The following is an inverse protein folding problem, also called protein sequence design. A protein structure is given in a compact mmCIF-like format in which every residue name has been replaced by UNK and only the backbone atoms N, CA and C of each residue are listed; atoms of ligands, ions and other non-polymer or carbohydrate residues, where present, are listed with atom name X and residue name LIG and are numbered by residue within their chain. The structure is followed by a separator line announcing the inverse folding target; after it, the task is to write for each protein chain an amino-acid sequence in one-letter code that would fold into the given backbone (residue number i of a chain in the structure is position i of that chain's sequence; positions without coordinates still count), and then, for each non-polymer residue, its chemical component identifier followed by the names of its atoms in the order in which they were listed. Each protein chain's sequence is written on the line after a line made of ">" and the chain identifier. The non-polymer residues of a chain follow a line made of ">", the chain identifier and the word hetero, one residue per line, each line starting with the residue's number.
data_IF_024183906887
#
_entry.id   IF_024183906887
#
_cell.length_a   1.000
_cell.length_b   1.000
_cell.length_c   1.000
_cell.angle_alpha   90.00
_cell.angle_beta   90.00
_cell.angle_gamma   90.00
#
_symmetry.space_group_name_H-M   'P 1'
#
loop_
_entity.id
_entity.type
_entity.pdbx_description
1 polymer ?
#
# COMPACT_ATOMS: atom_id res chain seq x y z
N UNK A 1 6.78 10.79 -5.36
CA UNK A 1 7.62 9.63 -4.95
C UNK A 1 8.18 9.45 -4.23
N UNK A 2 7.91 8.12 -3.45
CA UNK A 2 9.01 7.49 -2.17
C UNK A 2 9.78 6.65 -2.31
N UNK A 3 10.73 6.70 -1.29
CA UNK A 3 11.79 6.12 -1.11
C UNK A 3 11.41 5.03 -0.11
N UNK A 4 11.35 4.12 0.11
CA UNK A 4 10.86 3.15 0.90
C UNK A 4 12.40 2.27 2.05
N UNK A 5 12.42 1.80 2.91
CA UNK A 5 13.15 1.24 3.38
C UNK A 5 12.19 0.55 4.60
N UNK A 6 12.24 -0.93 4.43
CA UNK A 6 11.64 -1.75 4.89
C UNK A 6 12.10 -2.32 6.00
N UNK A 7 13.66 -2.29 6.37
CA UNK A 7 14.21 -2.37 7.71
C UNK A 7 15.75 -1.93 7.64
N UNK A 8 16.03 -1.53 8.51
CA UNK A 8 17.52 -0.25 8.82
C UNK A 8 17.78 -0.40 10.48
N UNK A 9 18.84 -1.57 10.94
CA UNK A 9 19.06 -1.05 12.00
C UNK A 9 20.25 -0.58 12.09
N UNK A 10 20.25 0.42 13.03
CA UNK A 10 19.33 0.84 14.15
C UNK A 10 19.09 2.06 13.87
N UNK A 11 19.69 2.99 12.87
CA UNK A 11 19.84 4.41 12.73
C UNK A 11 20.06 4.68 11.51
N UNK A 12 19.82 5.62 10.57
CA UNK A 12 19.98 6.34 9.49
C UNK A 12 19.85 7.77 9.06
N UNK A 13 20.81 8.29 8.31
CA UNK A 13 20.39 9.32 7.98
C UNK A 13 19.96 9.37 6.38
N UNK A 14 19.43 10.24 5.12
CA UNK A 14 19.52 9.93 4.25
C UNK A 14 19.43 11.52 3.19
N UNK A 15 19.90 11.18 2.49
CA UNK A 15 20.32 12.35 1.17
C UNK A 15 20.07 12.33 0.18
N UNK A 16 19.38 12.57 -0.81
CA UNK A 16 19.24 12.89 -2.24
C UNK A 16 19.95 14.06 -2.95
N UNK A 17 20.54 13.78 -3.55
CA UNK A 17 21.56 14.46 -4.65
C UNK A 17 22.44 15.39 -3.55
N UNK A 18 22.74 15.37 -2.76
CA UNK A 18 23.45 15.96 -1.71
C UNK A 18 22.61 16.94 -0.88
N UNK A 19 21.11 16.77 -1.31
CA UNK A 19 20.68 17.92 -0.06
C UNK A 19 20.15 16.77 0.62
N UNK A 20 20.00 16.73 2.19
CA UNK A 20 19.10 16.30 3.45
C UNK A 20 18.01 15.89 3.69
N UNK A 21 17.18 15.08 3.46
CA UNK A 21 15.83 14.72 3.26
C UNK A 21 15.15 14.08 4.72
N UNK A 22 15.87 13.16 5.46
CA UNK A 22 15.37 12.79 7.14
C UNK A 22 16.61 11.71 7.63
N UNK A 23 15.86 11.15 8.92
CA UNK A 23 16.25 10.03 9.17
C UNK A 23 15.35 8.79 9.80
N UNK A 24 15.74 8.05 10.49
CA UNK A 24 14.81 7.22 10.79
C UNK A 24 15.80 6.14 11.86
N UNK A 25 15.11 6.21 13.06
CA UNK A 25 15.44 5.14 14.33
C UNK A 25 15.03 3.96 14.30
N UNK A 26 14.17 3.50 13.69
CA UNK A 26 13.15 2.12 13.76
C UNK A 26 13.29 1.03 13.35
N UNK A 27 13.82 0.33 13.66
CA UNK A 27 14.47 -1.07 12.61
C UNK A 27 13.75 -1.48 12.14
N UNK A 28 12.44 -1.67 12.34
CA UNK A 28 11.68 -2.99 12.39
C UNK A 28 10.75 -2.76 11.45
N UNK A 29 10.19 -1.36 11.24
CA UNK A 29 8.96 -1.05 10.51
C UNK A 29 9.67 -0.28 9.16
N UNK A 30 8.75 -0.10 8.44
CA UNK A 30 9.19 0.64 6.85
C UNK A 30 9.44 1.64 7.64
N UNK A 31 10.35 2.76 7.00
CA UNK A 31 10.97 4.16 6.91
C UNK A 31 10.54 4.73 5.38
N UNK A 32 9.20 5.28 5.64
CA UNK A 32 9.14 6.23 3.99
C UNK A 32 9.52 7.23 4.05
N UNK A 33 10.16 8.45 2.89
CA UNK A 33 10.42 8.94 2.88
C UNK A 33 9.74 10.15 0.94
N UNK A 34 8.91 11.03 1.44
CA UNK A 34 8.97 11.60 0.23
C UNK A 34 9.77 12.80 -0.86
N UNK A 35 10.42 12.01 -1.59
CA UNK A 35 11.73 12.12 -2.22
C UNK A 35 11.64 13.20 -3.61
N UNK A 36 9.70 13.60 -3.49
CA UNK A 36 9.63 14.20 -4.88
C UNK A 36 10.25 15.85 -5.26
N UNK A 37 10.61 16.50 -3.73
CA UNK A 37 11.44 17.61 -4.13
C UNK A 37 12.30 17.73 -4.20
N UNK A 38 13.35 16.52 -4.19
CA UNK A 38 14.86 16.14 -3.65
C UNK A 38 15.30 16.09 -5.94
N UNK A 39 14.62 14.66 -5.99
CA UNK A 39 14.76 14.46 -7.34
C UNK A 39 14.83 15.22 -8.51
N UNK A 40 15.43 14.75 -9.63
CA UNK A 40 15.46 15.51 -10.96
C UNK A 40 15.40 14.53 -11.99
N UNK A 41 14.85 15.10 -12.98
CA UNK A 41 15.00 14.11 -14.61
C UNK A 41 16.18 13.52 -14.75
N UNK A 42 15.98 12.07 -14.82
CA UNK A 42 17.41 11.51 -15.23
C UNK A 42 18.24 10.57 -13.47
N UNK A 43 19.28 10.49 -13.91
CA UNK A 43 19.85 9.85 -12.92
C UNK A 43 19.58 11.24 -11.66
N UNK A 44 19.27 10.09 -10.33
CA UNK A 44 19.80 10.51 -9.05
C UNK A 44 20.20 9.86 -7.99
N UNK A 45 21.04 10.87 -7.23
CA UNK A 45 22.29 9.87 -6.32
C UNK A 45 21.29 9.84 -5.02
N UNK A 46 21.71 8.39 -4.49
CA UNK A 46 20.66 8.46 -3.22
C UNK A 46 22.04 7.69 -1.94
N UNK A 47 22.36 8.58 -1.17
CA UNK A 47 23.23 8.75 -0.15
C UNK A 47 22.70 8.22 1.32
N UNK A 48 23.18 7.25 2.37
CA UNK A 48 22.80 7.07 3.21
C UNK A 48 23.64 6.65 4.51
N UNK A 49 23.58 6.71 5.44
CA UNK A 49 24.61 6.77 6.40
C UNK A 49 23.83 6.50 7.23
N UNK A 50 24.43 5.03 7.83
CA UNK A 50 23.56 4.06 8.12
C UNK A 50 25.10 3.82 10.17
N UNK A 51 24.28 4.35 10.99
CA UNK A 51 24.83 3.96 12.07
C UNK A 51 24.56 2.44 13.14
N UNK A 52 25.69 1.75 13.24
CA UNK A 52 25.44 0.67 13.85
C UNK A 52 24.38 0.34 15.60
N UNK A 53 24.51 1.69 16.14
CA UNK A 53 23.65 1.67 17.21
C UNK A 53 23.70 2.91 17.72
N UNK A 54 22.52 3.25 17.98
CA UNK A 54 21.95 4.81 18.56
C UNK A 54 20.71 4.28 19.81
N UNK A 55 20.19 5.32 20.43
CA UNK A 55 19.67 5.59 21.40
C UNK A 55 18.39 4.30 21.46
N UNK A 56 17.76 4.53 20.31
CA UNK A 56 17.08 3.44 20.30
C UNK A 56 17.22 1.92 20.15
N UNK A 57 18.67 1.79 20.14
CA UNK A 57 19.18 0.47 20.27
C UNK A 57 18.68 -0.41 21.71
N UNK A 58 18.94 0.27 22.54
CA UNK A 58 19.02 -0.18 24.15
C UNK A 58 17.16 -0.18 24.17
N UNK A 59 16.18 0.52 23.41
CA UNK A 59 14.96 0.14 23.84
C UNK A 59 14.49 -1.06 23.39
N UNK A 60 14.85 -1.55 22.21
CA UNK A 60 15.00 -2.71 21.10
C UNK A 60 15.65 -3.73 21.32
N UNK A 61 16.51 -3.76 22.05
CA UNK A 61 17.83 -4.96 23.03
C UNK A 61 16.84 -6.10 23.36
N UNK A 62 15.85 -6.67 22.57
CA UNK A 62 15.29 -8.03 22.64
C UNK A 62 15.84 -9.15 23.07
N UNK A 63 15.76 -10.44 23.14
CA UNK A 63 16.63 -11.56 23.11
C UNK A 63 16.42 -11.80 21.20
N UNK A 64 17.65 -11.46 20.59
CA UNK A 64 17.37 -11.32 19.05
C UNK A 64 19.11 -11.35 18.74
N UNK A 65 19.11 -11.66 17.69
CA UNK A 65 20.74 -11.21 16.93
C UNK A 65 20.21 -9.61 16.51
N UNK A 66 21.30 -8.84 16.77
CA UNK A 66 21.44 -7.40 16.12
C UNK A 66 22.33 -7.43 14.71
N UNK A 67 21.92 -7.29 13.65
CA UNK A 67 22.63 -7.11 12.72
C UNK A 67 22.36 -5.84 12.04
N UNK A 68 23.33 -4.97 12.15
CA UNK A 68 23.16 -3.78 11.93
C UNK A 68 23.26 -3.50 10.32
N UNK A 69 22.55 -2.84 9.65
CA UNK A 69 22.52 -2.35 8.09
C UNK A 69 21.53 -2.46 7.54
N UNK A 70 21.49 -1.87 6.44
CA UNK A 70 20.01 -2.25 5.46
C UNK A 70 19.44 -3.73 5.35
N UNK A 71 18.31 -4.23 6.29
CA UNK A 71 18.47 -5.44 6.05
C UNK A 71 17.42 -6.37 5.20
N UNK A 72 16.35 -5.27 4.88
CA UNK A 72 15.38 -5.50 3.97
C UNK A 72 15.54 -5.02 2.43
N UNK A 73 14.17 -4.68 2.07
CA UNK A 73 14.50 -4.27 0.62
C UNK A 73 14.77 -2.41 0.89
N UNK A 74 15.02 -2.35 0.13
CA UNK A 74 14.87 -0.52 -0.34
C UNK A 74 13.94 -0.52 -1.57
N UNK A 75 12.87 -0.13 -1.39
CA UNK A 75 12.03 0.74 -3.27
C UNK A 75 11.98 2.00 -3.35
N UNK A 76 11.64 2.30 -4.57
CA UNK A 76 10.76 3.86 -5.16
C UNK A 76 9.59 3.42 -5.59
N UNK A 77 8.91 3.81 -5.16
CA UNK A 77 7.51 4.14 -5.80
C UNK A 77 6.79 5.26 -6.28
N UNK A 78 6.09 5.13 -7.10
CA UNK A 78 5.44 6.74 -7.52
C UNK A 78 3.74 6.43 -8.03
N UNK A 79 3.29 7.39 -7.19
CA UNK A 79 1.68 7.46 -7.36
C UNK A 79 1.31 8.29 -8.25
N UNK A 80 0.04 8.19 -9.26
CA UNK A 80 -0.53 9.35 -9.15
C UNK A 80 -0.81 10.36 -8.70
N UNK A 81 -0.86 11.44 -9.55
CA UNK A 81 -1.30 12.79 -8.60
C UNK A 81 -2.69 13.03 -7.30
N UNK A 82 -3.44 12.03 -8.01
CA UNK A 82 -4.90 11.36 -7.52
C UNK A 82 -4.59 9.83 -7.80
N UNK A 83 -4.32 9.51 -5.83
CA UNK A 83 -4.05 8.01 -6.36
C UNK A 83 -4.89 7.75 -4.61
N UNK A 84 -4.75 6.23 -4.86
CA UNK A 84 -5.62 5.46 -3.29
C UNK A 84 -4.38 5.13 -2.78
N UNK A 85 -4.36 6.48 -1.13
CA UNK A 85 -3.67 6.51 0.11
C UNK A 85 -3.66 5.75 0.58
N UNK A 86 -4.92 4.99 1.19
CA UNK A 86 -4.70 3.69 2.07
C UNK A 86 -6.13 2.71 1.76
N UNK A 87 -6.27 1.73 2.20
CA UNK A 87 -7.74 0.75 1.98
C UNK A 87 -7.70 -0.08 3.27
N UNK A 88 -8.25 0.13 3.86
CA UNK A 88 -8.74 -0.89 5.04
C UNK A 88 -9.83 -1.56 4.44
N UNK A 89 -9.02 -3.12 4.63
CA UNK A 89 -10.08 -4.58 4.26
C UNK A 89 -11.00 -5.18 5.29
N UNK A 90 -12.00 -5.21 5.95
CA UNK A 90 -12.31 -6.34 7.35
C UNK A 90 -13.23 -7.34 6.36
N UNK A 91 -12.39 -8.43 6.15
CA UNK A 91 -12.90 -9.57 5.91
C UNK A 91 -13.46 -10.41 6.94
N UNK A 92 -14.82 -10.59 6.60
CA UNK A 92 -15.88 -11.63 7.30
C UNK A 92 -16.18 -13.03 6.23
N UNK A 93 -16.64 -13.99 7.52
CA UNK A 93 -17.27 -15.17 7.02
C UNK A 93 -18.32 -15.76 7.76
N UNK A 94 -19.22 -16.20 6.98
CA UNK A 94 -20.32 -16.61 7.96
C UNK A 94 -21.22 -17.78 6.86
N UNK A 95 -21.65 -19.02 6.54
CA UNK A 95 -22.05 -19.77 5.97
C UNK A 95 -22.25 -20.09 4.34
N UNK A 96 -20.68 -19.90 4.35
CA UNK A 96 -20.42 -19.88 2.98
C UNK A 96 -20.04 -18.45 2.22
N UNK A 97 -20.49 -17.39 2.74
CA UNK A 97 -20.30 -16.17 2.31
C UNK A 97 -19.26 -15.52 2.85
N UNK A 98 -18.67 -14.74 2.01
CA UNK A 98 -17.16 -13.91 2.13
C UNK A 98 -17.72 -12.46 2.08
N UNK A 99 -17.54 -11.59 3.18
CA UNK A 99 -17.86 -10.23 2.36
C UNK A 99 -16.61 -9.59 3.19
N UNK A 100 -16.23 -8.76 2.27
CA UNK A 100 -15.53 -7.52 2.60
C UNK A 100 -15.83 -6.07 2.63
N UNK A 101 -15.81 -5.27 3.80
CA UNK A 101 -15.69 -4.32 4.45
C UNK A 101 -14.45 -3.19 3.94
N UNK A 102 -14.70 -2.34 2.98
CA UNK A 102 -13.77 -1.87 2.32
C UNK A 102 -13.91 -0.24 2.83
N UNK A 103 -12.76 0.56 3.37
CA UNK A 103 -12.88 2.13 3.30
C UNK A 103 -11.55 2.40 2.89
N UNK A 104 -11.71 3.05 1.96
CA UNK A 104 -10.68 3.15 0.56
C UNK A 104 -10.67 4.75 0.99
N UNK A 105 -9.26 5.49 1.35
CA UNK A 105 -8.70 6.61 1.07
C UNK A 105 -8.03 7.14 -0.15
N UNK A 106 -8.71 8.14 -0.94
CA UNK A 106 -8.57 8.85 -1.80
C UNK A 106 -7.65 10.08 -1.25
N UNK A 107 -6.65 10.08 -2.15
CA UNK A 107 -5.69 11.64 -2.17
C UNK A 107 -5.20 12.27 -3.19
N UNK A 108 -5.70 13.34 -3.33
CA UNK A 108 -5.00 14.37 -4.28
C UNK A 108 -3.97 15.29 -3.95
N UNK A 109 -3.21 15.40 -4.69
CA UNK A 109 -1.99 15.78 -4.60
C UNK A 109 -1.79 17.61 -5.42
N UNK A 110 -3.22 17.36 -6.67
CA UNK A 110 -3.17 18.61 -7.41
C UNK A 110 -3.62 19.95 -6.60
N UNK A 111 -3.60 21.18 -7.15
CA UNK A 111 -4.48 22.23 -6.90
C UNK A 111 -5.88 22.54 -7.52
N UNK A 112 -6.30 21.31 -8.20
CA UNK A 112 -7.78 21.19 -8.23
C UNK A 112 -8.70 20.07 -7.98
N UNK A 113 -10.01 19.83 -7.68
CA UNK A 113 -10.58 19.57 -7.10
C UNK A 113 -10.29 18.31 -8.59
N UNK A 114 -10.77 16.62 -8.03
CA UNK A 114 -10.90 15.76 -8.46
C UNK A 114 -12.35 15.06 -8.61
N UNK A 115 -13.14 14.98 -10.17
CA UNK A 115 -14.38 14.62 -10.11
C UNK A 115 -14.55 13.34 -10.42
N UNK A 116 -15.38 12.73 -10.82
CA UNK A 116 -15.97 11.87 -11.48
C UNK A 116 -15.07 10.53 -10.83
N UNK A 117 -14.41 10.98 -9.96
CA UNK A 117 -13.84 9.05 -9.24
C UNK A 117 -14.90 8.18 -8.73
N UNK A 118 -14.81 6.59 -9.04
CA UNK A 118 -15.43 5.90 -8.79
C UNK A 118 -13.88 4.88 -8.85
N UNK A 119 -14.25 3.62 -7.79
CA UNK A 119 -13.79 2.76 -7.21
C UNK A 119 -14.37 0.97 -8.02
N UNK A 120 -13.45 0.62 -8.58
CA UNK A 120 -13.69 -1.09 -9.24
C UNK A 120 -12.98 -1.84 -8.72
N UNK A 121 -13.75 -3.16 -7.85
CA UNK A 121 -12.88 -3.83 -7.79
C UNK A 121 -13.30 -5.44 -8.10
N UNK A 122 -12.42 -5.95 -8.36
CA UNK A 122 -12.48 -7.37 -8.90
C UNK A 122 -11.62 -8.35 -7.45
N UNK A 123 -12.33 -9.28 -7.63
CA UNK A 123 -12.20 -10.48 -6.55
C UNK A 123 -11.60 -11.84 -7.40
N UNK A 124 -10.14 -12.27 -7.12
CA UNK A 124 -9.49 -13.14 -7.80
C UNK A 124 -9.48 -14.52 -6.65
N UNK A 125 -9.94 -15.68 -6.98
CA UNK A 125 -8.91 -16.90 -6.35
C UNK A 125 -7.76 -17.36 -6.05
N UNK A 126 -7.18 -17.07 -5.38
CA UNK A 126 -5.93 -17.08 -5.76
C UNK A 126 -5.32 -18.83 -5.14
N UNK A 127 -4.75 -19.58 -6.22
CA UNK A 127 -4.22 -21.06 -5.95
C UNK A 127 -3.02 -21.21 -5.71
N UNK A 128 -2.21 -21.05 -4.52
CA UNK A 128 -0.58 -20.96 -4.44
C UNK A 128 -0.04 -22.11 -5.13
N UNK A 129 0.88 -21.51 -6.05
CA UNK A 129 1.65 -21.80 -7.00
C UNK A 129 0.95 -22.45 -8.31
N UNK A 130 -0.32 -21.73 -8.33
CA UNK A 130 -0.93 -21.97 -9.81
C UNK A 130 -0.70 -20.31 -10.63
N UNK A 131 -0.79 -20.52 -11.46
CA UNK A 131 -0.12 -19.60 -12.72
C UNK A 131 -1.65 -18.87 -13.15
N UNK A 132 -2.84 -19.36 -12.55
CA UNK A 132 -4.72 -19.17 -13.07
C UNK A 132 -5.20 -18.44 -11.57
N UNK A 133 -5.14 -17.37 -12.00
CA UNK A 133 -6.81 -16.55 -11.27
C UNK A 133 -7.92 -16.58 -11.72
N UNK A 134 -9.06 -17.31 -11.16
CA UNK A 134 -9.73 -17.70 -11.63
C UNK A 134 -11.00 -16.46 -10.92
N UNK A 135 -11.30 -14.99 -11.63
CA UNK A 135 -12.08 -13.81 -11.78
C UNK A 135 -13.78 -14.94 -10.78
N UNK A 136 -13.55 -14.42 -9.67
CA UNK A 136 -14.90 -14.87 -8.84
C UNK A 136 -15.90 -13.62 -8.91
N UNK A 137 -15.58 -12.60 -8.84
CA UNK A 137 -16.66 -11.27 -8.82
C UNK A 137 -15.87 -9.51 -9.36
N UNK A 138 -17.10 -8.91 -9.76
CA UNK A 138 -16.45 -8.24 -10.18
C UNK A 138 -17.50 -6.78 -9.88
N UNK A 139 -17.25 -6.30 -8.55
CA UNK A 139 -17.92 -4.88 -8.12
C UNK A 139 -17.67 -3.49 -8.37
N UNK A 140 -18.42 -2.75 -9.25
CA UNK A 140 -18.64 -1.26 -9.46
C UNK A 140 -19.37 -0.95 -9.63
N UNK A 141 -19.91 0.59 -9.11
CA UNK A 141 -20.91 1.33 -8.77
C UNK A 141 -20.53 2.48 -9.76
N UNK A 142 -20.34 2.77 -10.47
CA UNK A 142 -20.58 4.00 -11.68
C UNK A 142 -20.99 5.29 -11.65
N UNK A 143 -21.93 4.73 -10.79
CA UNK A 143 -22.93 6.04 -10.35
C UNK A 143 -22.71 6.91 -9.05
N UNK A 144 -22.10 5.71 -7.80
CA UNK A 144 -21.06 6.42 -6.32
C UNK A 144 -20.38 7.07 -7.17
N UNK A 145 -20.31 8.68 -7.50
CA UNK A 145 -19.00 9.44 -7.78
C UNK A 145 -18.38 9.89 -6.47
N UNK A 146 -17.40 10.63 -6.60
CA UNK A 146 -16.68 10.87 -5.41
C UNK A 146 -16.28 12.09 -5.80
N UNK A 147 -15.74 13.08 -5.12
CA UNK A 147 -14.99 13.97 -5.55
C UNK A 147 -13.72 14.46 -4.26
N UNK A 148 -12.55 14.64 -4.87
CA UNK A 148 -11.69 14.53 -4.25
C UNK A 148 -10.78 15.97 -4.02
N UNK A 149 -11.31 17.00 -3.48
CA UNK A 149 -11.01 18.33 -2.52
C UNK A 149 -9.36 18.43 -3.21
N UNK A 150 -9.47 19.63 -3.66
CA UNK A 150 -7.63 20.15 -3.85
C UNK A 150 -6.60 20.03 -3.10
N UNK A 151 -5.47 19.33 -2.79
CA UNK A 151 -4.92 18.97 -1.64
C UNK A 151 -5.84 18.28 -0.41
N UNK A 152 -6.51 17.78 -0.62
CA UNK A 152 -7.28 17.22 0.49
C UNK A 152 -7.33 15.17 -0.20
N UNK A 153 -8.22 14.80 0.89
CA UNK A 153 -8.35 13.26 1.34
C UNK A 153 -9.83 13.10 0.97
N UNK A 154 -10.75 12.14 0.12
CA UNK A 154 -11.96 11.60 0.62
C UNK A 154 -11.76 10.08 0.99
N UNK A 155 -12.94 9.59 1.35
CA UNK A 155 -13.01 8.61 1.67
C UNK A 155 -14.22 7.60 0.97
N UNK A 156 -14.21 6.78 0.69
CA UNK A 156 -14.83 5.65 -0.13
C UNK A 156 -15.11 4.53 0.46
N UNK A 157 -16.66 4.23 1.14
CA UNK A 157 -16.76 3.05 1.58
C UNK A 157 -17.69 1.90 0.57
N UNK A 158 -17.13 0.82 0.82
CA UNK A 158 -18.20 -0.24 0.16
C UNK A 158 -17.89 -2.12 0.38
N UNK A 159 -19.10 -2.81 0.22
CA UNK A 159 -18.81 -3.86 1.05
C UNK A 159 -19.04 -4.53 -0.03
N UNK A 160 -18.23 -5.72 -0.49
CA UNK A 160 -18.14 -6.60 -1.27
C UNK A 160 -18.39 -7.99 -0.78
N UNK A 161 -19.70 -9.02 -1.49
CA UNK A 161 -19.72 -10.23 -1.32
C UNK A 161 -19.55 -10.91 -2.16
N UNK A 162 -19.22 -12.25 -1.86
CA UNK A 162 -18.43 -13.34 -2.62
C UNK A 162 -19.43 -14.46 -2.05
N UNK A 163 -20.30 -14.95 -2.89
CA UNK A 163 -21.12 -16.36 -2.51
C UNK A 163 -20.26 -17.28 -2.54
N UNK A 164 -20.65 -18.55 -2.30
CA UNK A 164 -20.24 -19.57 -2.19
C UNK A 164 -18.47 -19.66 -1.39
N UNK A 165 -17.74 -18.73 -1.08
CA UNK A 165 -16.53 -18.55 -0.56
C UNK A 165 -15.65 -19.54 0.26
N UNK A 166 -15.32 -20.05 -0.31
CA UNK A 166 -14.03 -20.80 0.46
C UNK A 166 -13.35 -20.21 2.10
N UNK A 167 -13.60 -20.89 2.94
CA UNK A 167 -12.70 -20.15 4.22
C UNK A 167 -11.30 -20.54 3.86
N UNK A 168 -11.01 -19.58 4.99
CA UNK A 168 -9.22 -19.58 5.29
C UNK A 168 -9.38 -19.89 6.41
N UNK A 169 -8.07 -21.49 6.83
CA UNK A 169 -8.01 -22.09 7.34
C UNK A 169 -6.53 -22.54 7.59
N UNK A 170 -5.89 -22.68 8.89
CA UNK A 170 -4.50 -22.68 8.62
C UNK A 170 -4.48 -24.22 8.16
N UNK A 171 -5.42 -24.98 7.74
CA UNK A 171 -5.47 -26.43 7.25
C UNK A 171 -5.44 -26.21 5.57
N UNK A 172 -5.99 -25.21 5.45
CA UNK A 172 -6.58 -24.77 4.06
C UNK A 172 -6.72 -23.60 4.09
N UNK A 173 -5.14 -22.90 3.26
CA UNK A 173 -5.41 -21.23 3.32
C UNK A 173 -5.67 -20.62 2.34
N UNK A 174 -6.98 -21.25 1.84
CA UNK A 174 -7.65 -20.38 0.68
C UNK A 174 -7.36 -18.78 0.69
N UNK A 175 -7.07 -18.20 -0.53
CA UNK A 175 -6.73 -17.31 -0.24
C UNK A 175 -6.97 -16.72 -1.37
N UNK A 176 -8.06 -15.09 -1.36
CA UNK A 176 -8.38 -14.33 -2.43
C UNK A 176 -7.19 -13.10 -2.58
N UNK A 177 -7.29 -12.60 -3.68
CA UNK A 177 -6.87 -11.39 -4.44
C UNK A 177 -7.71 -10.59 -4.63
N UNK A 178 -7.61 -9.28 -4.01
CA UNK A 178 -8.80 -8.24 -4.77
C UNK A 178 -7.80 -7.37 -5.30
N UNK A 179 -8.07 -6.87 -6.67
CA UNK A 179 -7.56 -5.85 -7.48
C UNK A 179 -8.56 -4.70 -7.59
N UNK A 180 -7.85 -3.45 -7.02
CA UNK A 180 -8.90 -2.10 -6.78
C UNK A 180 -8.59 -1.30 -8.10
N UNK A 181 -9.50 -0.74 -8.46
CA UNK A 181 -8.75 0.23 -9.72
C UNK A 181 -9.65 1.69 -9.32
N UNK A 182 -8.77 2.41 -9.39
CA UNK A 182 -9.39 3.57 -9.39
C UNK A 182 -9.55 4.40 -10.53
N UNK A 183 -10.84 4.64 -11.01
CA UNK A 183 -11.21 5.71 -12.04
C UNK A 183 -11.66 6.87 -12.11
N UNK A 184 -11.24 7.33 -13.30
CA UNK A 184 -12.22 9.06 -13.56
C UNK A 184 -12.62 8.70 -14.39
N UNK A 185 -14.10 9.12 -14.15
CA UNK A 185 -14.60 8.67 -15.82
C UNK A 185 -14.29 7.18 -16.55
N UNK A 186 -14.28 6.74 -17.43
CA UNK A 186 -13.86 5.60 -18.23
C UNK A 186 -12.54 5.21 -17.95
N UNK A 187 -11.43 5.90 -17.42
CA UNK A 187 -10.13 5.95 -17.56
C UNK A 187 -9.76 5.15 -16.38
N UNK A 188 -8.73 4.14 -15.70
CA UNK A 188 -8.03 3.68 -14.76
C UNK A 188 -7.04 4.54 -14.92
N UNK A 189 -6.93 5.15 -13.82
CA UNK A 189 -6.01 6.34 -13.05
C UNK A 189 -4.66 5.41 -12.48
N UNK A 190 -5.16 4.76 -11.37
CA UNK A 190 -4.08 3.59 -10.38
C UNK A 190 -5.30 1.92 -10.57
N UNK A 191 -4.28 1.13 -10.18
CA UNK A 191 -4.86 -0.25 -9.71
C UNK A 191 -3.76 -0.57 -9.16
N UNK A 192 -4.29 -1.07 -7.69
CA UNK A 192 -3.64 -1.67 -6.79
C UNK A 192 -4.17 -3.41 -6.47
N UNK A 193 -3.54 -3.72 -5.84
CA UNK A 193 -3.69 -5.15 -5.57
C UNK A 193 -3.33 -5.86 -4.08
N UNK A 194 -4.02 -6.66 -3.37
CA UNK A 194 -3.79 -7.35 -2.14
C UNK A 194 -4.25 -8.21 -1.51
N UNK A 195 -4.18 -9.38 -1.03
CA UNK A 195 -4.13 -10.84 -0.57
C UNK A 195 -5.42 -10.65 0.87
N UNK A 196 -7.02 -11.16 0.52
CA UNK A 196 -7.23 -11.58 1.99
C UNK A 196 -7.92 -13.20 1.89
N UNK A 197 -7.97 -13.29 3.30
CA UNK A 197 -8.60 -14.62 3.64
C UNK A 197 -10.48 -14.16 3.93
N UNK A 198 -11.28 -15.06 3.58
CA UNK A 198 -12.39 -15.06 4.69
C UNK A 198 -12.62 -15.82 5.71
#
# INVERSE_FOLDING_TARGET
>A
VYLNFDGVDSFFYLWINGRYVGFSKNSRNTAQFDITPYITKGKNEVAVEVYRSSDGSFLEAQDMFRLPGIFRNVSVTATPKVHIADVKAIPSYTDGKGTVNLNTTLQNLTTKNAKDLHLRWSIYKNRLFADDNELVATFEDAKAKTVCNSKGQADVRQTLTVNNAAAWTAEEPNVYVLVGELMQGKKVVETISFQTGF
#
